data_IF_732477504027
#
_entry.id   IF_732477504027
#
_cell.length_a   1.000
_cell.length_b   1.000
_cell.length_c   1.000
_cell.angle_alpha   90.00
_cell.angle_beta   90.00
_cell.angle_gamma   90.00
#
_symmetry.space_group_name_H-M   'P 1'
#
loop_
_entity.id
_entity.type
_entity.pdbx_description
1 polymer ?
#
# COMPACT_ATOMS: atom_id res chain seq x y z
N UNK A 1 -24.65 19.90 16.13
CA UNK A 1 -25.56 20.17 15.35
C UNK A 1 -24.59 19.33 13.89
N UNK A 2 -25.23 17.86 13.47
CA UNK A 2 -25.12 17.31 12.56
C UNK A 2 -25.23 17.87 11.54
N UNK A 3 -24.03 17.83 10.51
CA UNK A 3 -24.39 18.62 9.04
C UNK A 3 -24.96 17.63 8.08
N UNK A 4 -25.74 18.20 7.34
CA UNK A 4 -25.66 17.41 5.54
C UNK A 4 -24.82 16.66 4.72
N UNK A 5 -23.32 16.85 5.40
CA UNK A 5 -21.75 16.31 4.82
C UNK A 5 -21.74 14.71 5.70
N UNK A 6 -22.17 14.58 6.84
CA UNK A 6 -22.23 13.59 7.39
C UNK A 6 -22.97 12.14 7.20
N UNK A 7 -24.66 12.80 6.72
CA UNK A 7 -25.31 11.82 6.49
C UNK A 7 -24.97 10.99 4.99
N UNK A 8 -24.32 12.17 4.22
CA UNK A 8 -24.04 11.32 2.79
C UNK A 8 -22.85 10.39 2.85
N UNK A 9 -21.95 10.85 4.01
CA UNK A 9 -20.61 10.21 4.23
C UNK A 9 -21.03 8.89 4.64
N UNK A 10 -21.92 8.78 5.34
CA UNK A 10 -22.34 7.55 5.86
C UNK A 10 -23.14 6.63 5.04
N UNK A 11 -24.12 6.88 4.67
CA UNK A 11 -24.85 6.49 3.63
C UNK A 11 -24.13 5.96 2.12
N UNK A 12 -22.81 6.65 1.91
CA UNK A 12 -21.68 6.17 0.85
C UNK A 12 -21.57 5.11 1.48
N UNK A 13 -20.52 4.84 2.82
CA UNK A 13 -19.93 4.44 3.65
C UNK A 13 -20.50 2.85 3.58
N UNK A 14 -22.00 3.27 4.32
CA UNK A 14 -22.95 1.68 4.15
C UNK A 14 -23.27 0.97 2.75
N UNK A 15 -23.25 2.06 1.37
CA UNK A 15 -23.20 1.23 -0.04
C UNK A 15 -22.30 0.97 -0.67
N UNK A 16 -20.93 1.21 -0.10
CA UNK A 16 -19.29 0.70 -0.37
C UNK A 16 -19.54 -0.63 0.41
N UNK A 17 -19.39 -0.04 1.57
CA UNK A 17 -19.61 -1.50 2.44
C UNK A 17 -20.24 -3.10 1.76
N UNK A 18 -21.70 -2.55 1.62
CA UNK A 18 -22.69 -3.39 1.12
C UNK A 18 -22.24 -4.26 -0.26
N UNK A 19 -21.58 -3.61 -1.05
CA UNK A 19 -20.92 -3.68 -2.12
C UNK A 19 -19.91 -4.57 -2.23
N UNK A 20 -18.57 -4.21 -1.60
CA UNK A 20 -18.13 -4.75 -0.85
C UNK A 20 -17.91 -6.64 -0.40
N UNK A 21 -19.36 -6.60 0.87
CA UNK A 21 -19.78 -7.92 1.14
C UNK A 21 -20.27 -8.57 0.29
N UNK A 22 -20.79 -8.04 -1.01
CA UNK A 22 -21.66 -9.27 -2.40
C UNK A 22 -20.20 -10.08 -2.87
N UNK A 23 -19.18 -9.24 -2.59
CA UNK A 23 -17.66 -9.92 -3.48
C UNK A 23 -17.37 -11.05 -2.32
N UNK A 24 -17.25 -12.15 -3.25
CA UNK A 24 -16.84 -13.84 -2.41
C UNK A 24 -15.48 -13.85 -3.40
N UNK A 25 -14.42 -13.62 -2.80
CA UNK A 25 -13.04 -14.39 -3.50
C UNK A 25 -11.98 -14.66 -2.00
N UNK A 26 -11.02 -15.99 -2.97
CA UNK A 26 -10.00 -16.37 -1.67
C UNK A 26 -8.97 -15.23 -1.03
N UNK A 27 -8.82 -14.29 -1.97
CA UNK A 27 -7.80 -13.02 -1.79
C UNK A 27 -8.39 -11.53 -1.59
N UNK A 28 -9.99 -11.85 -0.86
CA UNK A 28 -10.47 -10.66 -0.48
C UNK A 28 -10.81 -11.01 0.92
N UNK A 29 -10.56 -10.01 1.76
CA UNK A 29 -11.15 -10.14 3.43
C UNK A 29 -12.79 -9.97 3.14
N UNK A 30 -13.39 -11.25 3.49
CA UNK A 30 -14.58 -10.84 3.79
C UNK A 30 -15.59 -10.02 4.47
N UNK A 31 -16.78 -9.10 4.12
CA UNK A 31 -17.12 -8.31 4.88
C UNK A 31 -18.39 -9.23 5.17
N UNK A 32 -18.61 -9.01 6.89
CA UNK A 32 -20.26 -10.00 7.45
C UNK A 32 -21.11 -8.94 7.85
N UNK A 33 -20.80 -8.14 8.21
CA UNK A 33 -21.79 -6.93 8.71
C UNK A 33 -21.70 -5.25 8.89
N UNK A 34 -22.06 -4.47 8.64
CA UNK A 34 -22.00 -3.00 8.62
C UNK A 34 -23.62 -2.51 9.31
N UNK A 35 -23.15 -1.87 10.33
CA UNK A 35 -24.12 -0.91 11.28
C UNK A 35 -23.75 0.36 11.80
N UNK A 36 -24.58 0.78 12.88
CA UNK A 36 -24.40 1.97 13.09
C UNK A 36 -25.02 1.79 15.11
N UNK A 37 -23.84 1.88 15.94
CA UNK A 37 -24.20 1.66 17.30
C UNK A 37 -23.47 2.56 18.33
N UNK A 38 -24.46 3.44 18.83
CA UNK A 38 -24.13 4.23 19.67
C UNK A 38 -23.40 5.99 19.23
N UNK A 39 -23.94 5.92 17.88
CA UNK A 39 -23.49 6.86 16.80
C UNK A 39 -22.34 6.86 15.99
N UNK A 40 -22.09 5.79 16.48
CA UNK A 40 -20.26 4.78 15.61
C UNK A 40 -20.91 3.69 15.08
N UNK A 41 -20.45 4.56 13.42
CA UNK A 41 -20.78 3.36 11.90
C UNK A 41 -19.53 2.37 12.33
N UNK A 42 -20.04 0.80 12.10
CA UNK A 42 -18.81 -0.22 12.23
C UNK A 42 -19.11 -1.46 11.13
N UNK A 43 -17.78 -1.74 11.36
CA UNK A 43 -18.05 -2.71 9.98
C UNK A 43 -17.44 -4.27 10.67
N UNK A 44 -18.37 -5.28 10.40
CA UNK A 44 -17.69 -6.79 11.37
C UNK A 44 -17.05 -7.42 9.69
N UNK A 45 -15.72 -7.83 9.53
CA UNK A 45 -15.04 -8.72 8.74
C UNK A 45 -14.92 -9.89 9.28
N UNK A 46 -14.01 -10.57 8.37
CA UNK A 46 -13.07 -11.49 8.88
C UNK A 46 -11.99 -11.06 9.27
N UNK A 47 -11.70 -12.38 10.65
CA UNK A 47 -10.15 -11.59 10.99
C UNK A 47 -8.90 -12.68 10.17
N UNK A 48 -8.10 -12.14 9.60
CA UNK A 48 -7.23 -12.62 9.05
C UNK A 48 -5.65 -12.83 10.00
N UNK A 49 -5.47 -14.41 10.09
CA UNK A 49 -4.59 -14.66 11.02
C UNK A 49 -3.30 -14.60 10.29
N UNK A 50 -2.31 -13.45 10.92
CA UNK A 50 -1.10 -12.80 9.63
C UNK A 50 -0.55 -11.77 10.16
N UNK A 51 0.10 -10.97 9.24
CA UNK A 51 0.51 -9.89 9.19
C UNK A 51 -0.09 -8.90 7.53
N UNK A 52 0.22 -7.41 7.53
CA UNK A 52 0.47 -6.94 6.22
C UNK A 52 1.53 -7.10 5.78
N UNK A 53 1.53 -6.93 4.38
CA UNK A 53 2.76 -6.96 3.12
C UNK A 53 3.52 -5.67 3.63
N UNK A 54 3.55 -4.67 4.46
CA UNK A 54 4.94 -3.79 4.76
C UNK A 54 5.32 -4.22 5.60
N UNK A 55 4.72 -4.97 6.64
CA UNK A 55 5.75 -5.60 7.85
C UNK A 55 6.42 -6.22 6.96
N UNK A 56 6.19 -7.41 6.46
CA UNK A 56 7.23 -8.01 5.67
C UNK A 56 8.37 -7.83 5.06
N UNK A 57 7.83 -6.13 3.97
CA UNK A 57 9.03 -5.95 3.08
C UNK A 57 9.97 -5.34 4.14
N UNK A 58 9.55 -4.55 5.38
CA UNK A 58 10.25 -3.98 6.25
C UNK A 58 11.23 -4.82 6.68
N UNK A 59 10.57 -6.29 6.87
CA UNK A 59 11.85 -7.56 7.63
C UNK A 59 12.61 -7.64 6.16
N UNK A 60 12.48 -7.80 5.25
CA UNK A 60 13.07 -8.74 3.97
C UNK A 60 13.22 -7.70 3.44
N UNK A 61 13.44 -6.39 3.16
CA UNK A 61 14.24 -5.30 2.11
C UNK A 61 13.50 -5.78 0.66
N UNK A 62 14.03 -6.71 0.62
CA UNK A 62 13.48 -6.94 -1.11
C UNK A 62 12.75 -8.26 -1.51
N UNK A 63 12.25 -8.38 -2.40
CA UNK A 63 11.21 -9.98 -2.30
C UNK A 63 12.17 -10.33 -3.75
N UNK A 64 11.90 -11.54 -3.96
CA UNK A 64 12.19 -12.00 -5.18
C UNK A 64 11.33 -11.65 -6.70
N UNK A 65 11.49 -12.25 -7.68
CA UNK A 65 10.58 -11.72 -8.60
C UNK A 65 9.59 -12.98 -8.94
N UNK A 66 10.02 -14.44 -7.88
CA UNK A 66 8.72 -15.39 -7.66
C UNK A 66 7.70 -14.69 -6.82
N UNK A 67 8.04 -14.50 -5.61
CA UNK A 67 7.83 -13.83 -4.68
C UNK A 67 6.42 -12.61 -4.87
N UNK A 68 7.21 -11.49 -5.20
CA UNK A 68 6.59 -10.50 -5.98
C UNK A 68 5.08 -10.87 -6.86
N UNK A 69 5.68 -12.04 -7.89
CA UNK A 69 4.74 -12.05 -9.16
C UNK A 69 3.92 -13.14 -8.60
N UNK A 70 3.55 -13.91 -7.23
CA UNK A 70 2.78 -14.89 -6.39
C UNK A 70 1.51 -13.56 -5.49
N UNK A 71 2.34 -13.07 -4.93
CA UNK A 71 1.51 -12.08 -4.34
C UNK A 71 0.67 -11.09 -5.35
N UNK A 72 1.13 -10.27 -6.39
CA UNK A 72 0.50 -9.26 -7.34
C UNK A 72 -0.62 -10.23 -8.08
N UNK A 73 0.01 -11.34 -8.12
CA UNK A 73 -0.93 -12.16 -9.06
C UNK A 73 -2.46 -12.48 -7.93
N UNK A 74 -2.29 -13.09 -6.70
CA UNK A 74 -3.15 -13.04 -5.82
C UNK A 74 -4.10 -11.65 -5.75
N UNK A 75 -3.21 -10.60 -5.27
CA UNK A 75 -3.61 -9.02 -5.59
C UNK A 75 -4.68 -9.11 -6.90
N UNK A 76 -4.45 -9.14 -7.84
CA UNK A 76 -5.15 -9.18 -8.85
C UNK A 76 -6.25 -9.49 -9.21
N UNK A 77 -6.16 -11.29 -8.43
CA UNK A 77 -7.34 -12.20 -8.46
C UNK A 77 -8.25 -11.61 -7.73
N UNK A 78 -8.09 -10.84 -6.53
CA UNK A 78 -8.77 -10.40 -5.89
C UNK A 78 -9.51 -9.09 -6.21
N UNK A 79 -8.94 -8.40 -7.15
CA UNK A 79 -8.83 -7.11 -7.93
C UNK A 79 -10.07 -7.14 -8.93
N UNK A 80 -9.78 -8.42 -9.74
CA UNK A 80 -10.93 -8.63 -10.98
C UNK A 80 -12.08 -9.06 -10.59
N UNK A 81 -12.39 -10.24 -9.48
CA UNK A 81 -13.64 -9.82 -8.96
C UNK A 81 -14.12 -8.95 -8.38
N UNK A 82 -13.60 -7.32 -7.73
CA UNK A 82 -14.19 -6.13 -7.08
C UNK A 82 -14.58 -5.69 -8.68
N UNK A 83 -13.56 -5.61 -9.61
CA UNK A 83 -13.65 -5.15 -10.91
C UNK A 83 -15.22 -5.50 -11.84
N UNK A 84 -14.89 -6.72 -11.71
CA UNK A 84 -16.35 -7.35 -12.15
C UNK A 84 -17.74 -6.72 -11.69
N UNK A 85 -17.69 -6.55 -10.22
CA UNK A 85 -18.93 -6.18 -9.86
C UNK A 85 -19.04 -4.96 -9.18
N UNK A 86 -17.50 -4.30 -10.28
CA UNK A 86 -17.92 -2.16 -10.25
C UNK A 86 -17.85 -1.43 -8.96
N UNK A 87 -17.24 -2.63 -8.47
CA UNK A 87 -16.24 -1.99 -7.04
C UNK A 87 -14.49 -2.01 -7.05
N UNK A 88 -14.19 -0.50 -7.26
CA UNK A 88 -12.88 -0.39 -7.33
C UNK A 88 -12.18 0.06 -5.80
N UNK A 89 -10.80 -0.30 -5.50
CA UNK A 89 -10.42 -0.50 -4.01
C UNK A 89 -10.38 1.25 -3.77
N UNK A 90 -9.57 1.48 -4.86
CA UNK A 90 -9.05 3.07 -4.65
C UNK A 90 -7.82 3.39 -3.70
N UNK A 91 -7.39 2.63 -2.54
CA UNK A 91 -6.33 2.90 -1.57
C UNK A 91 -5.27 1.52 -1.60
N UNK A 92 -5.35 0.81 -2.83
CA UNK A 92 -3.96 -0.38 -2.81
C UNK A 92 -2.81 0.43 -2.27
N UNK A 93 -2.20 -0.81 -1.42
CA UNK A 93 -0.60 -0.23 -0.73
C UNK A 93 -0.30 -1.34 0.14
N UNK A 94 0.57 -1.58 0.86
CA UNK A 94 1.39 -2.77 1.68
C UNK A 94 0.79 -2.82 2.68
N UNK A 95 0.01 -1.66 2.97
CA UNK A 95 -0.55 -1.98 4.40
C UNK A 95 -2.44 -2.67 3.99
N UNK A 96 -2.72 -2.77 3.23
CA UNK A 96 -4.06 -3.24 2.74
C UNK A 96 -4.02 -4.56 1.80
N UNK A 97 -2.65 -5.10 2.06
CA UNK A 97 -2.35 -5.97 1.40
C UNK A 97 -2.16 -7.66 2.67
N UNK A 98 -2.93 -8.32 3.35
CA UNK A 98 -2.81 -9.08 4.14
C UNK A 98 -2.11 -10.40 3.86
N UNK A 99 -0.89 -10.64 4.44
CA UNK A 99 -0.24 -12.12 4.24
C UNK A 99 -1.33 -13.22 5.08
N UNK A 100 -1.80 -14.75 5.50
CA UNK A 100 -2.31 -15.21 6.52
C UNK A 100 -1.54 -16.36 6.21
N UNK A 101 -1.74 -16.80 7.30
CA UNK A 101 -0.89 -17.98 7.95
C UNK A 101 -0.06 -18.76 6.55
N UNK A 102 -0.72 -18.97 6.10
CA UNK A 102 -0.30 -19.47 4.86
C UNK A 102 0.38 -18.90 3.55
N UNK A 103 0.71 -17.64 3.85
CA UNK A 103 1.30 -16.92 2.90
C UNK A 103 0.68 -16.44 2.19
N UNK A 104 -0.58 -16.49 1.53
CA UNK A 104 -1.81 -15.92 1.04
C UNK A 104 -2.43 -14.63 1.08
N UNK A 105 -2.66 -14.19 0.14
CA UNK A 105 -2.84 -12.63 0.02
C UNK A 105 -4.58 -12.54 0.23
N UNK A 106 -4.69 -11.38 1.40
CA UNK A 106 -6.25 -11.41 1.10
C UNK A 106 -6.30 -9.55 1.43
N UNK A 107 -6.70 -8.76 0.59
CA UNK A 107 -7.06 -7.45 0.11
C UNK A 107 -8.10 -7.21 1.53
N UNK A 108 -7.47 -5.92 2.13
CA UNK A 108 -8.79 -5.54 3.09
C UNK A 108 -8.89 -4.12 2.81
N UNK A 109 -9.72 -3.20 3.79
CA UNK A 109 -10.16 -1.78 3.17
C UNK A 109 -10.15 -1.20 2.38
N UNK A 110 -11.26 -2.30 1.37
CA UNK A 110 -11.86 -1.63 -0.06
C UNK A 110 -12.82 0.04 0.39
N UNK A 111 -11.79 0.97 0.05
CA UNK A 111 -11.89 2.31 -0.40
C UNK A 111 -13.08 2.83 0.65
N UNK A 112 -13.73 2.28 1.55
CA UNK A 112 -14.15 3.09 2.57
C UNK A 112 -14.31 4.19 2.92
N UNK A 113 -14.73 5.22 1.61
CA UNK A 113 -14.83 6.86 2.32
C UNK A 113 -13.93 7.71 2.11
N UNK A 114 -12.73 6.99 1.28
CA UNK A 114 -11.58 7.97 0.99
C UNK A 114 -12.09 8.97 0.08
N UNK A 115 -12.55 10.02 -0.29
CA UNK A 115 -12.79 11.29 -0.94
C UNK A 115 -11.11 11.82 -1.01
N UNK A 116 -10.39 12.10 -1.83
CA UNK A 116 -8.75 12.74 -1.62
C UNK A 116 -9.01 13.74 -1.80
N UNK A 117 -9.96 15.11 -0.57
CA UNK A 117 -9.86 16.49 -0.95
C UNK A 117 -8.49 17.10 -0.72
N UNK A 118 -7.94 18.04 -1.71
CA UNK A 118 -7.09 18.67 -2.04
C UNK A 118 -7.10 19.71 -0.32
N UNK A 119 -7.69 19.29 0.77
CA UNK A 119 -7.75 19.84 2.06
C UNK A 119 -6.52 18.26 2.89
N UNK A 120 -6.90 17.31 2.61
CA UNK A 120 -6.45 16.19 3.08
C UNK A 120 -5.21 16.28 2.49
N UNK A 121 -4.59 16.49 1.35
CA UNK A 121 -3.37 16.49 1.04
C UNK A 121 -2.01 17.73 1.62
N UNK A 122 -2.83 18.49 2.49
CA UNK A 122 -1.81 19.46 2.94
C UNK A 122 -1.81 19.09 5.10
N UNK A 123 -2.81 18.05 5.72
CA UNK A 123 -2.56 17.83 6.35
C UNK A 123 -1.26 16.28 6.75
N UNK A 124 -0.21 16.92 7.15
CA UNK A 124 1.05 16.19 7.77
C UNK A 124 0.98 14.54 7.67
N UNK A 125 1.59 14.07 7.28
CA UNK A 125 2.82 12.69 7.29
C UNK A 125 1.86 11.54 7.27
N UNK A 126 0.36 11.42 7.58
CA UNK A 126 -0.39 10.38 6.88
C UNK A 126 -0.41 9.94 5.87
N UNK A 127 -0.70 10.87 4.64
CA UNK A 127 -0.76 11.47 3.40
C UNK A 127 0.62 10.81 2.58
N UNK A 128 1.64 11.39 3.22
CA UNK A 128 2.96 10.80 2.26
C UNK A 128 3.31 9.29 2.35
N UNK A 129 2.80 8.13 2.99
CA UNK A 129 2.65 7.12 2.91
C UNK A 129 1.57 6.63 1.63
N UNK A 130 0.33 7.15 1.87
CA UNK A 130 -0.82 6.99 0.79
C UNK A 130 -0.52 7.80 -0.50
N UNK A 131 -0.01 8.71 -0.68
CA UNK A 131 0.47 9.57 -1.14
C UNK A 131 1.98 8.85 -2.80
N UNK A 132 2.32 7.47 -2.15
CA UNK A 132 3.38 6.57 -2.46
C UNK A 132 2.65 6.16 -3.78
N UNK A 133 1.24 5.65 -3.68
CA UNK A 133 0.59 4.72 -4.49
C UNK A 133 -0.35 5.15 -5.61
N UNK A 134 -0.85 6.33 -5.39
CA UNK A 134 -1.98 7.15 -5.82
C UNK A 134 -1.67 7.46 -7.40
N UNK A 135 -2.49 6.83 -8.35
CA UNK A 135 -2.79 6.96 -9.15
C UNK A 135 -3.20 8.42 -10.04
N UNK A 136 -2.29 8.92 -11.32
CA UNK A 136 -2.48 10.39 -11.71
C UNK A 136 -3.68 10.83 -11.67
N UNK A 137 -4.87 10.00 -12.41
CA UNK A 137 -6.18 10.55 -12.39
C UNK A 137 -7.06 10.84 -11.17
N UNK A 138 -6.22 9.91 -9.80
CA UNK A 138 -7.30 10.15 -8.69
C UNK A 138 -6.93 11.63 -8.32
N UNK A 139 -5.44 12.24 -8.08
CA UNK A 139 -4.83 12.52 -8.02
C UNK A 139 -5.28 14.08 -8.70
N UNK A 140 -5.38 14.13 -9.94
CA UNK A 140 -5.59 15.48 -10.97
C UNK A 140 -7.66 15.27 -11.14
N UNK A 141 -7.78 14.53 -11.09
CA UNK A 141 -9.85 14.52 -11.00
C UNK A 141 -10.54 13.70 -10.33
N UNK A 142 -9.75 13.42 -9.22
CA UNK A 142 -10.30 12.63 -7.71
C UNK A 142 -11.28 11.63 -8.92
N UNK A 143 -10.60 10.57 -9.76
CA UNK A 143 -11.15 9.67 -10.79
C UNK A 143 -10.86 8.47 -10.34
N UNK A 144 -11.72 7.36 -9.52
CA UNK A 144 -11.35 6.49 -9.11
C UNK A 144 -11.57 5.66 -10.16
N UNK A 145 -10.88 5.35 -10.82
CA UNK A 145 -11.17 3.43 -12.14
C UNK A 145 -10.18 2.03 -11.87
N UNK A 146 -10.55 1.13 -12.17
CA UNK A 146 -10.10 -0.33 -12.35
C UNK A 146 -8.25 0.06 -12.63
N UNK A 147 -8.17 0.69 -13.85
CA UNK A 147 -6.94 0.86 -14.02
C UNK A 147 -5.96 1.84 -12.76
N UNK A 148 -6.43 2.80 -12.36
CA UNK A 148 -5.64 3.28 -10.78
C UNK A 148 -5.42 1.98 -9.71
N UNK A 149 -6.22 1.01 -9.46
CA UNK A 149 -5.70 0.10 -8.58
C UNK A 149 -4.60 -0.25 -9.39
N UNK A 150 -4.76 -0.91 -10.56
CA UNK A 150 -3.57 -1.38 -11.14
C UNK A 150 -2.27 -0.23 -10.63
N UNK A 151 -1.93 0.85 -11.70
CA UNK A 151 -1.25 1.68 -11.20
C UNK A 151 -0.64 1.46 -9.94
N UNK A 152 -1.74 1.54 -8.66
CA UNK A 152 -1.02 1.33 -7.53
C UNK A 152 -0.65 -0.25 -7.41
N UNK A 153 -0.91 -1.12 -7.95
CA UNK A 153 -0.03 -2.73 -7.43
C UNK A 153 0.86 -2.64 -8.55
N UNK A 154 1.08 -2.00 -9.26
CA UNK A 154 2.55 -1.61 -9.78
C UNK A 154 3.65 -1.01 -9.87
N UNK A 155 3.49 -0.02 -8.84
CA UNK A 155 4.09 0.64 -7.90
C UNK A 155 4.16 -0.36 -6.46
N UNK A 156 3.42 -1.04 -5.85
CA UNK A 156 3.81 -1.48 -5.25
C UNK A 156 4.80 -3.29 -5.03
N UNK A 157 4.56 -3.68 -6.59
CA UNK A 157 5.33 -4.39 -6.99
C UNK A 157 6.67 -3.77 -7.53
N UNK A 158 6.81 -2.61 -8.00
CA UNK A 158 8.46 -2.23 -7.88
C UNK A 158 8.80 -1.82 -6.77
N UNK A 159 8.45 -1.28 -5.18
CA UNK A 159 8.87 -1.41 -4.39
C UNK A 159 9.26 -2.45 -3.67
N UNK A 160 8.52 -3.76 -4.09
CA UNK A 160 8.78 -5.32 -3.36
C UNK A 160 9.91 -5.55 -3.69
N UNK A 161 10.24 -5.06 -5.24
CA UNK A 161 11.71 -6.11 -6.33
C UNK A 161 12.95 -4.95 -5.54
N UNK A 162 12.60 -3.94 -5.50
CA UNK A 162 13.67 -2.57 -5.49
C UNK A 162 14.03 -2.40 -4.31
N UNK A 163 13.24 -2.51 -3.01
CA UNK A 163 13.20 -2.53 -1.64
C UNK A 163 12.63 -0.88 -1.39
N UNK A 164 12.45 0.35 -2.56
CA UNK A 164 12.00 1.65 -2.35
C UNK A 164 11.42 1.61 -3.18
N UNK A 165 9.93 2.98 -2.99
CA UNK A 165 9.14 3.62 -4.11
C UNK A 165 10.20 3.81 -4.98
N UNK A 166 9.53 4.07 -6.67
CA UNK A 166 10.02 4.82 -7.63
C UNK A 166 10.15 6.61 -7.50
N UNK A 167 9.28 7.05 -6.63
CA UNK A 167 9.01 8.22 -6.46
C UNK A 167 9.35 8.50 -4.95
N UNK A 168 10.35 9.26 -4.64
CA UNK A 168 10.48 9.95 -3.26
C UNK A 168 10.54 11.43 -3.12
N UNK A 169 10.18 11.95 -1.95
CA UNK A 169 10.58 13.37 -1.34
C UNK A 169 9.73 13.56 -0.02
N UNK A 170 10.51 14.29 0.45
CA UNK A 170 10.18 14.78 1.60
C UNK A 170 9.16 15.80 1.87
N UNK A 171 8.37 16.06 0.75
CA UNK A 171 7.18 17.05 0.18
C UNK A 171 6.03 15.86 -0.27
N UNK A 172 4.99 16.15 0.53
CA UNK A 172 3.74 15.03 0.04
C UNK A 172 3.39 15.44 -1.70
N UNK A 173 3.67 17.26 -1.46
CA UNK A 173 3.01 17.89 -2.96
C UNK A 173 4.09 17.24 -4.11
N UNK A 174 5.35 17.47 -3.88
CA UNK A 174 6.30 17.05 -4.80
C UNK A 174 5.71 15.55 -5.24
N UNK A 175 5.81 14.94 -4.51
CA UNK A 175 5.94 13.65 -4.60
C UNK A 175 4.15 13.25 -5.39
N UNK A 176 3.15 13.66 -5.34
CA UNK A 176 1.98 14.18 -5.81
C UNK A 176 2.26 14.88 -7.72
N UNK A 177 3.35 15.71 -7.52
CA UNK A 177 3.49 15.99 -8.65
C UNK A 177 4.50 14.95 -9.75
N UNK A 178 5.62 14.01 -9.27
CA UNK A 178 6.03 13.82 -9.54
C UNK A 178 4.95 12.12 -10.22
N UNK A 179 3.63 11.97 -9.69
CA UNK A 179 2.99 11.34 -10.45
C UNK A 179 2.18 11.44 -11.21
N UNK A 180 1.42 13.05 -11.54
CA UNK A 180 1.25 13.80 -12.36
C UNK A 180 1.98 13.72 -13.93
N UNK A 181 3.33 13.97 -13.35
CA UNK A 181 3.87 14.79 -14.64
C UNK A 181 5.23 13.56 -14.88
N UNK A 182 6.04 12.65 -14.65
CA UNK A 182 6.67 11.86 -14.37
C UNK A 182 6.01 10.28 -14.84
N UNK A 183 6.66 9.46 -15.98
CA UNK A 183 6.84 8.45 -16.31
C UNK A 183 7.72 7.76 -14.69
N UNK A 184 6.93 6.91 -14.38
CA UNK A 184 7.53 5.59 -13.68
C UNK A 184 8.64 4.90 -14.31
N UNK A 185 10.22 5.37 -13.71
CA UNK A 185 11.55 4.59 -14.29
C UNK A 185 10.97 2.96 -14.48
N UNK A 186 11.78 2.53 -15.39
CA UNK A 186 11.27 0.98 -15.61
C UNK A 186 12.43 0.28 -14.10
N UNK A 187 11.67 -0.97 -13.67
CA UNK A 187 12.07 -1.27 -12.44
C UNK A 187 13.98 -1.96 -13.11
N UNK A 188 14.07 -2.27 -14.11
CA UNK A 188 15.35 -2.33 -14.45
C UNK A 188 16.29 -1.33 -14.32
N UNK A 189 16.42 0.16 -14.16
CA UNK A 189 17.01 0.81 -13.51
C UNK A 189 17.52 0.87 -12.50
N UNK A 190 16.83 -0.23 -11.59
CA UNK A 190 16.53 0.01 -10.48
C UNK A 190 17.73 -1.88 -9.89
N UNK A 191 16.39 -2.62 -10.57
CA UNK A 191 16.79 -4.18 -10.92
C UNK A 191 18.01 -4.51 -11.87
N UNK A 192 19.15 -4.27 -11.96
CA UNK A 192 20.16 -4.59 -12.92
C UNK A 192 20.38 -6.43 -13.00
N UNK A 193 19.65 -6.70 -14.61
CA UNK A 193 19.60 -8.14 -15.24
C UNK A 193 18.56 -8.98 -14.78
N UNK A 194 17.05 -7.97 -14.08
CA UNK A 194 16.04 -7.95 -14.01
C UNK A 194 15.30 -8.68 -15.71
N UNK A 195 14.19 -9.67 -15.56
CA UNK A 195 13.65 -9.97 -16.56
C UNK A 195 12.81 -8.91 -17.51
N UNK A 196 13.14 -8.67 -18.67
CA UNK A 196 12.36 -7.65 -19.65
C UNK A 196 11.16 -7.40 -19.45
N UNK A 197 10.78 -8.82 -19.70
CA UNK A 197 9.49 -9.20 -19.51
C UNK A 197 8.55 -8.91 -18.53
N UNK A 198 9.34 -8.61 -16.59
CA UNK A 198 8.96 -8.41 -15.94
C UNK A 198 8.90 -6.97 -15.89
N UNK A 199 9.97 -6.01 -16.60
CA UNK A 199 10.35 -4.85 -16.48
C UNK A 199 8.94 -3.84 -17.35
N UNK A 200 8.83 -4.53 -18.50
CA UNK A 200 7.82 -4.30 -19.58
C UNK A 200 6.06 -4.67 -19.14
N UNK A 201 5.99 -5.25 -18.24
CA UNK A 201 4.79 -6.02 -17.76
C UNK A 201 4.48 -4.55 -16.08
N UNK A 202 5.37 -4.35 -15.40
CA UNK A 202 5.27 -3.40 -14.46
C UNK A 202 4.93 -2.42 -15.02
N UNK A 203 5.80 -1.51 -16.12
CA UNK A 203 5.72 -0.21 -17.14
C UNK A 203 4.17 -0.31 -17.63
N UNK A 204 3.55 -1.33 -18.17
CA UNK A 204 2.54 -1.41 -18.59
C UNK A 204 1.40 -1.04 -17.19
N UNK A 205 1.78 -1.77 -16.11
CA UNK A 205 0.30 -1.48 -15.06
C UNK A 205 0.71 0.18 -14.50
N UNK A 206 2.02 0.78 -14.14
CA UNK A 206 2.31 1.87 -14.24
C UNK A 206 2.12 3.04 -15.21
N UNK A 207 1.94 2.95 -16.65
CA UNK A 207 1.61 4.03 -17.34
C UNK A 207 0.81 5.39 -17.13
N UNK A 208 1.54 6.43 -16.88
CA UNK A 208 0.81 7.39 -16.97
C UNK A 208 -0.33 7.65 -17.30
N UNK A 209 -1.01 7.56 -18.85
CA UNK A 209 -2.04 7.42 -19.39
C UNK A 209 -3.22 6.49 -19.10
N UNK A 210 -4.28 6.38 -18.52
CA UNK A 210 -5.22 5.38 -18.37
C UNK A 210 -5.15 4.40 -19.12
N UNK A 211 -5.47 4.91 -20.67
CA UNK A 211 -5.72 4.20 -21.35
C UNK A 211 -4.59 3.11 -22.09
N UNK A 212 -3.65 3.41 -21.44
CA UNK A 212 -2.52 3.06 -21.81
C UNK A 212 -2.37 1.88 -21.19
N UNK A 213 -3.22 1.45 -19.89
CA UNK A 213 -2.99 0.61 -19.07
C UNK A 213 -3.93 -0.42 -18.97
N UNK A 214 -3.45 -2.53 -19.01
CA UNK A 214 -4.63 -2.77 -19.17
C UNK A 214 -6.03 -2.59 -18.53
N UNK A 215 -7.20 -3.12 -18.90
CA UNK A 215 -8.22 -2.15 -18.85
C UNK A 215 -9.12 -2.43 -17.81
N UNK A 216 -8.57 -3.41 -16.68
CA UNK A 216 -9.53 -3.95 -15.51
C UNK A 216 -7.94 -4.51 -15.15
N UNK A 217 -8.15 -5.33 -13.89
CA UNK A 217 -7.25 -6.34 -13.15
C UNK A 217 -7.57 -7.71 -13.86
N UNK A 218 -8.40 -8.67 -14.09
CA UNK A 218 -8.87 -9.75 -15.22
C UNK A 218 -7.58 -9.61 -16.55
N UNK A 219 -7.81 -8.44 -17.21
CA UNK A 219 -6.66 -8.43 -18.43
C UNK A 219 -4.95 -8.48 -17.52
N UNK A 220 -5.15 -7.56 -16.60
CA UNK A 220 -3.42 -7.84 -16.11
C UNK A 220 -3.03 -8.69 -15.76
N UNK A 221 -4.01 -9.85 -15.17
CA UNK A 221 -3.91 -11.15 -14.69
C UNK A 221 -3.89 -12.24 -15.55
N UNK A 222 -4.51 -11.71 -16.98
CA UNK A 222 -4.24 -12.47 -18.04
C UNK A 222 -3.02 -12.40 -18.44
N UNK A 223 -2.48 -11.27 -18.27
CA UNK A 223 -0.75 -10.56 -19.51
C UNK A 223 0.16 -11.45 -17.98
N UNK A 224 -0.08 -11.43 -16.86
CA UNK A 224 0.48 -11.86 -15.72
C UNK A 224 1.10 -13.19 -16.03
N UNK A 225 -0.11 -14.29 -16.16
CA UNK A 225 0.23 -15.65 -16.27
C UNK A 225 0.55 -15.74 -17.71
N UNK A 226 0.86 -14.75 -19.06
CA UNK A 226 1.43 -15.43 -20.07
C UNK A 226 2.80 -15.05 -19.54
N UNK A 227 3.21 -13.91 -19.15
CA UNK A 227 4.62 -13.45 -18.52
C UNK A 227 5.15 -14.51 -17.94
N UNK A 228 4.70 -15.00 -16.58
CA UNK A 228 4.61 -16.25 -16.04
C UNK A 228 5.34 -17.76 -16.99
N UNK A 229 4.37 -17.79 -18.06
CA UNK A 229 4.72 -19.18 -19.12
C UNK A 229 6.18 -19.18 -19.75
N UNK A 230 6.56 -17.90 -19.74
CA UNK A 230 8.37 -17.34 -20.28
C UNK A 230 9.16 -17.21 -19.83
N UNK A 231 8.78 -17.43 -18.55
CA UNK A 231 9.92 -17.28 -17.45
C UNK A 231 11.32 -18.22 -17.24
N UNK A 232 12.44 -17.93 -17.68
CA UNK A 232 13.28 -19.08 -16.75
C UNK A 232 13.48 -19.31 -15.21
N UNK A 233 14.20 -20.56 -15.24
CA UNK A 233 14.05 -20.52 -13.54
C UNK A 233 14.75 -19.51 -13.11
N UNK A 234 16.18 -18.93 -13.92
CA UNK A 234 16.67 -17.91 -12.84
C UNK A 234 16.06 -16.75 -13.01
N UNK A 235 15.28 -16.27 -13.66
CA UNK A 235 14.03 -15.31 -13.48
C UNK A 235 13.54 -15.62 -12.43
N UNK A 236 12.96 -16.27 -12.60
CA UNK A 236 11.88 -16.13 -11.06
C UNK A 236 12.78 -16.58 -9.77
N UNK A 237 13.84 -16.86 -9.99
CA UNK A 237 15.06 -16.20 -8.66
C UNK A 237 15.38 -15.46 -8.30
N UNK A 238 15.45 -14.41 -9.42
CA UNK A 238 15.89 -12.97 -9.56
C UNK A 238 15.77 -12.40 -8.47
N UNK A 239 16.67 -11.89 -7.17
CA UNK A 239 15.96 -10.92 -6.35
C UNK A 239 17.68 -9.48 -5.81
N UNK A 240 16.76 -8.66 -5.72
CA UNK A 240 18.45 -7.70 -5.61
C UNK A 240 18.83 -8.12 -4.29
N UNK A 241 20.25 -7.99 -4.46
CA UNK A 241 21.16 -8.37 -2.84
C UNK A 241 20.95 -6.86 -2.42
N UNK A 242 21.38 -7.62 -0.97
CA UNK A 242 20.98 -6.11 -0.13
C UNK A 242 21.78 -5.64 -0.14
N UNK A 243 21.83 -3.90 0.19
CA UNK A 243 22.53 -3.17 0.19
C UNK A 243 23.53 -3.53 1.41
N UNK A 244 24.65 -4.10 1.30
CA UNK A 244 25.92 -3.79 2.53
C UNK A 244 26.41 -2.81 2.57
N UNK A 245 25.57 -1.79 3.86
CA UNK A 245 25.63 -0.87 4.24
C UNK A 245 27.17 -0.71 4.90
N UNK A 246 27.95 -1.96 5.01
CA UNK A 246 29.25 -2.04 5.43
C UNK A 246 30.64 -1.33 4.34
N UNK A 247 30.00 -0.98 3.14
CA UNK A 247 31.05 -0.74 2.30
C UNK A 247 31.17 0.60 2.24
N UNK A 248 30.92 1.19 2.95
CA UNK A 248 30.33 3.33 2.72
C UNK A 248 31.52 3.82 3.58
N UNK A 249 32.89 3.02 4.34
CA UNK A 249 33.18 4.08 5.30
C UNK A 249 35.07 3.58 5.11
N UNK A 250 35.38 3.36 3.63
CA UNK A 250 36.80 3.00 3.66
C UNK A 250 37.10 4.12 2.41
N UNK A 251 36.95 5.05 2.20
CA UNK A 251 37.63 6.24 2.42
C UNK A 251 37.45 7.51 2.57
N UNK A 252 38.52 7.61 3.48
CA UNK A 252 38.66 8.45 4.32
C UNK A 252 40.36 9.18 4.15
N UNK A 253 40.53 10.25 2.60
CA UNK A 253 41.88 10.73 3.08
C UNK A 253 42.40 11.16 4.07
N UNK A 254 43.84 10.64 4.53
CA UNK A 254 44.42 11.20 5.90
C UNK A 254 44.94 12.55 5.35
N UNK A 255 44.00 13.55 6.40
CA UNK A 255 44.90 14.70 6.16
C UNK A 255 45.70 15.10 7.55
N UNK A 256 46.86 15.20 7.69
CA UNK A 256 47.48 15.87 9.08
C UNK A 256 47.16 17.27 9.31
N UNK A 257 46.68 18.07 10.66
CA UNK A 257 47.29 19.07 10.54
C UNK A 257 46.49 19.70 11.95
N UNK A 258 46.70 19.13 12.98
CA UNK A 258 46.21 20.14 14.33
C UNK A 258 46.46 21.99 14.24
N UNK A 259 45.59 22.36 14.98
CA UNK A 259 45.67 22.62 16.44
C UNK A 259 44.14 23.27 16.79
N UNK A 260 43.64 22.81 17.81
CA UNK A 260 43.00 23.80 19.01
C UNK A 260 42.08 24.91 18.93
N UNK A 261 41.00 24.90 19.02
CA UNK A 261 40.27 25.44 20.10
C UNK A 261 38.83 25.50 20.67
N UNK A 262 38.97 25.28 21.65
CA UNK A 262 37.73 26.14 22.63
C UNK A 262 36.60 25.68 22.21
N UNK A 263 35.56 25.13 23.26
CA UNK A 263 34.37 24.63 23.67
C UNK A 263 33.54 25.99 23.18
N UNK A 264 31.76 24.98 22.82
CA UNK A 264 30.85 25.79 23.19
C UNK A 264 30.08 25.07 23.48
N UNK A 265 29.18 24.86 24.31
CA UNK A 265 27.99 23.54 24.85
C UNK A 265 26.54 23.13 24.18
N UNK A 266 26.66 22.14 23.62
CA UNK A 266 25.63 21.96 22.92
C UNK A 266 24.55 22.45 23.48
N UNK A 267 23.33 22.47 23.11
CA UNK A 267 22.13 22.78 23.94
C UNK A 267 21.60 20.72 23.88
N UNK A 268 20.87 20.90 25.10
CA UNK A 268 20.40 19.50 24.89
C UNK A 268 19.33 19.31 24.32
N UNK A 269 18.78 17.77 23.62
CA UNK A 269 18.20 17.15 22.93
C UNK A 269 16.61 17.51 23.53
N UNK A 270 15.54 17.69 22.88
CA UNK A 270 13.91 18.07 23.33
C UNK A 270 13.94 16.55 23.70
N UNK A 271 13.22 16.58 24.67
CA UNK A 271 12.29 15.48 25.54
C UNK A 271 11.29 14.58 24.48
N UNK A 272 11.42 13.35 24.29
CA UNK A 272 10.74 12.42 23.29
C UNK A 272 9.66 12.64 24.18
N UNK A 273 8.67 12.40 22.79
CA UNK A 273 6.98 12.68 23.27
C UNK A 273 7.10 11.59 24.18
N UNK A 274 5.62 11.20 25.05
CA UNK A 274 5.02 10.65 26.05
C UNK A 274 4.61 9.57 25.07
N UNK A 275 5.34 8.07 25.35
CA UNK A 275 4.45 6.75 25.21
C UNK A 275 3.16 6.63 25.77
N UNK A 276 2.23 6.86 24.47
CA UNK A 276 1.03 6.75 24.53
C UNK A 276 0.78 4.78 25.32
N UNK A 277 0.60 4.98 26.75
CA UNK A 277 -0.24 3.85 27.29
C UNK A 277 -1.06 3.07 26.78
N UNK A 278 -1.78 2.81 25.76
CA UNK A 278 -3.21 2.04 25.75
C UNK A 278 -3.57 1.72 26.79
N UNK A 279 -4.69 2.36 27.03
CA UNK A 279 -5.58 1.82 28.41
C UNK A 279 -6.03 0.44 28.05
N UNK A 280 -5.92 0.13 29.54
CA UNK A 280 -6.18 -1.86 29.79
C UNK A 280 -7.42 -2.06 29.64
N UNK A 281 -8.59 -1.09 29.59
CA UNK A 281 -9.97 -1.31 29.46
C UNK A 281 -10.74 -2.13 28.81
N UNK A 282 -9.70 -2.29 27.46
CA UNK A 282 -10.25 -3.60 26.52
C UNK A 282 -10.26 -5.14 27.12
N UNK A 283 -9.72 -5.25 28.13
CA UNK A 283 -9.77 -7.01 28.45
C UNK A 283 -10.92 -7.47 29.23
N UNK A 284 -11.25 -6.60 29.36
CA UNK A 284 -12.75 -7.42 29.80
C UNK A 284 -14.03 -7.65 28.90
N UNK A 285 -13.69 -8.84 27.76
CA UNK A 285 -14.84 -9.78 27.84
C UNK A 285 -14.58 -10.57 27.95
N UNK A 286 -15.23 -11.68 28.65
CA UNK A 286 -15.39 -12.76 29.21
C UNK A 286 -15.45 -13.49 27.88
N UNK A 287 -14.50 -14.54 27.91
CA UNK A 287 -15.16 -15.96 26.93
C UNK A 287 -16.12 -16.33 26.86
N UNK A 288 -16.60 -16.21 25.84
CA UNK A 288 -17.55 -16.70 24.84
C UNK A 288 -17.21 -17.51 23.65
N UNK A 289 -17.03 -18.90 23.38
CA UNK A 289 -16.19 -19.67 22.77
C UNK A 289 -17.18 -19.62 21.21
N UNK A 290 -16.59 -18.52 20.58
CA UNK A 290 -17.17 -18.57 18.83
C UNK A 290 -16.08 -17.72 18.18
N UNK A 291 -15.92 -18.27 17.38
CA UNK A 291 -15.07 -17.77 16.01
C UNK A 291 -14.35 -16.07 16.25
N UNK A 292 -13.37 -15.73 16.52
CA UNK A 292 -12.90 -14.74 16.95
C UNK A 292 -13.26 -13.51 15.61
N UNK A 293 -14.51 -12.48 15.93
CA UNK A 293 -14.34 -11.48 15.28
C UNK A 293 -14.30 -10.20 16.02
N UNK A 294 -13.77 -9.10 15.23
CA UNK A 294 -13.11 -8.39 15.64
C UNK A 294 -13.49 -6.62 14.82
N UNK A 295 -14.38 -6.08 16.32
CA UNK A 295 -14.66 -4.78 15.85
C UNK A 295 -13.65 -3.99 15.80
N UNK A 296 -13.42 -3.33 14.60
CA UNK A 296 -12.86 -1.64 14.77
C UNK A 296 -13.72 -0.71 14.48
N UNK A 297 -13.26 0.46 15.69
CA UNK A 297 -14.45 1.62 15.02
C UNK A 297 -13.52 2.28 14.20
N UNK A 298 -14.51 3.09 13.10
CA UNK A 298 -13.92 4.01 12.57
C UNK A 298 -13.43 4.77 12.89
N UNK A 299 -12.16 5.60 12.40
CA UNK A 299 -11.24 6.64 13.21
C UNK A 299 -12.30 8.08 12.51
N UNK A 300 -13.03 8.61 13.31
CA UNK A 300 -13.56 10.14 12.85
C UNK A 300 -12.28 10.56 12.57
N UNK A 301 -12.25 11.65 11.28
CA UNK A 301 -11.24 12.73 11.10
C UNK A 301 -11.97 13.66 11.35
N UNK A 302 -11.86 14.05 12.50
CA UNK A 302 -12.18 15.83 12.52
C UNK A 302 -11.38 16.53 11.27
#
# INVERSE_FOLDING_TARGET
>A
AQGPHRDQFVERFHREARSAAAIANPHIVQVYDTGEFDGLDYLVMEYVHGVNLRYEMNQQGTFSVRETLRIIGETLDGLASAHRAGVVHRDIKPENILLNDRGHVQITDFGLAKTVSQATLSSTGILLGTAAYLAPEMIEKNQATPQGDLYSVGIMAWEMLAGNVPFTSDNPVTLVFKHVHEDVPSIATACKGINEGVAAFLAHLTARAVEARPADASVALTELQRLQSTLAVSDWQYRLPPVDVSASDSAAPANNGAPTNVGNPVPPAPPAPPTQQFDDRTRKLDRVKTNATTVMPVQQQN
#
